data_IF_418321630872
#
_entry.id   IF_418321630872
#
_cell.length_a   1.000
_cell.length_b   1.000
_cell.length_c   1.000
_cell.angle_alpha   90.00
_cell.angle_beta   90.00
_cell.angle_gamma   90.00
#
_symmetry.space_group_name_H-M   'P 1'
#
loop_
_entity.id
_entity.type
_entity.pdbx_description
1 polymer ?
#
# COMPACT_ATOMS: atom_id res chain seq x y z
N UNK A 1 37.33 -3.17 -20.50
CA UNK A 1 36.59 -4.40 -19.28
C UNK A 1 35.07 -4.07 -18.73
N UNK A 2 34.35 -3.74 -19.80
CA UNK A 2 32.52 -3.14 -18.85
C UNK A 2 32.11 -4.01 -18.01
N UNK A 3 31.90 -4.18 -16.68
CA UNK A 3 30.95 -5.12 -15.74
C UNK A 3 29.66 -4.38 -16.12
N UNK A 4 28.77 -5.58 -16.18
CA UNK A 4 27.18 -5.20 -16.54
C UNK A 4 26.82 -4.58 -14.98
N UNK A 5 26.03 -4.29 -15.27
CA UNK A 5 24.84 -3.75 -13.98
C UNK A 5 24.36 -4.72 -13.46
N UNK A 6 24.48 -5.63 -12.46
CA UNK A 6 23.31 -6.63 -11.36
C UNK A 6 22.35 -5.43 -11.26
N UNK A 7 21.84 -5.74 -12.44
CA UNK A 7 19.97 -5.19 -11.69
C UNK A 7 20.16 -6.26 -10.70
N UNK A 8 20.27 -5.70 -9.75
CA UNK A 8 19.85 -6.04 -8.25
C UNK A 8 18.09 -5.86 -8.16
N UNK A 9 17.76 -7.09 -8.48
CA UNK A 9 16.35 -7.58 -8.43
C UNK A 9 15.75 -6.58 -7.06
N UNK A 10 15.11 -5.80 -7.25
CA UNK A 10 14.11 -4.98 -5.29
C UNK A 10 14.42 -5.82 -4.81
N UNK A 11 14.67 -6.03 -4.23
CA UNK A 11 14.75 -6.81 -2.83
C UNK A 11 13.63 -6.61 -1.78
N UNK A 12 12.71 -7.13 -2.22
CA UNK A 12 11.50 -6.82 -1.40
C UNK A 12 12.23 -7.38 0.38
N UNK A 13 11.89 -5.94 0.99
CA UNK A 13 12.74 -6.08 2.18
C UNK A 13 12.07 -7.09 3.44
N UNK A 14 11.50 -8.00 3.13
CA UNK A 14 11.04 -8.64 3.97
C UNK A 14 11.07 -10.38 3.14
N UNK A 15 11.31 -11.28 3.37
CA UNK A 15 11.25 -12.37 3.49
C UNK A 15 10.04 -13.11 3.71
N UNK A 16 9.15 -12.87 2.68
CA UNK A 16 7.69 -13.45 3.03
C UNK A 16 7.52 -14.70 3.77
N UNK A 17 8.75 -15.77 3.99
CA UNK A 17 9.11 -17.20 4.11
C UNK A 17 9.11 -17.28 5.61
N UNK A 18 9.39 -15.68 5.72
CA UNK A 18 9.55 -15.70 7.28
C UNK A 18 8.91 -14.66 8.29
N UNK A 19 7.82 -14.21 7.75
CA UNK A 19 6.24 -13.69 8.47
C UNK A 19 5.49 -14.15 8.66
N UNK A 20 4.91 -14.30 9.92
CA UNK A 20 3.62 -14.65 9.93
C UNK A 20 2.53 -14.27 8.96
N UNK A 21 0.98 -14.94 9.42
CA UNK A 21 0.23 -15.03 8.13
C UNK A 21 -0.23 -13.49 8.60
N UNK A 22 -0.46 -13.15 9.38
CA UNK A 22 -0.84 -11.19 9.52
C UNK A 22 0.08 -10.72 9.16
N UNK A 23 1.16 -10.64 9.41
CA UNK A 23 2.36 -9.89 8.84
C UNK A 23 1.86 -9.64 7.52
N UNK A 24 2.36 -10.73 6.76
CA UNK A 24 2.07 -11.39 5.59
C UNK A 24 0.95 -10.46 4.85
N UNK A 25 -0.43 -10.68 5.58
CA UNK A 25 -1.84 -9.55 5.07
C UNK A 25 -1.38 -8.02 4.99
N UNK A 26 -0.68 -7.50 6.13
CA UNK A 26 -0.50 -6.01 6.18
C UNK A 26 0.30 -5.77 5.04
N UNK A 27 1.48 -6.64 4.74
CA UNK A 27 2.50 -6.14 3.86
C UNK A 27 1.79 -6.36 2.42
N UNK A 28 0.65 -6.92 2.07
CA UNK A 28 -0.49 -7.08 0.64
C UNK A 28 -1.21 -5.68 0.65
N UNK A 29 -1.46 -5.55 1.81
CA UNK A 29 -2.65 -3.95 2.10
C UNK A 29 -1.74 -2.64 1.75
N UNK A 30 -0.73 -3.12 1.89
CA UNK A 30 0.31 -1.65 2.20
C UNK A 30 0.34 -0.96 0.59
N UNK A 31 0.61 -1.35 -0.57
CA UNK A 31 0.45 -0.90 -1.07
C UNK A 31 -0.34 -0.34 -2.18
N UNK A 32 -1.91 -1.21 -1.89
CA UNK A 32 -3.06 -0.21 -2.02
C UNK A 32 -3.09 0.93 -0.89
N UNK A 33 -2.94 1.01 0.47
CA UNK A 33 -2.59 2.03 1.23
C UNK A 33 -2.29 3.06 0.55
N UNK A 34 -0.96 3.20 0.31
CA UNK A 34 0.38 3.76 -0.31
C UNK A 34 -0.86 4.75 -1.79
N UNK A 35 -1.89 3.94 -2.52
CA UNK A 35 -1.91 4.17 -3.77
C UNK A 35 -3.15 5.36 -3.08
N UNK A 36 -3.95 4.94 -2.00
CA UNK A 36 -5.28 5.79 -1.72
C UNK A 36 -4.42 6.74 -1.15
N UNK A 37 -3.68 6.92 -0.65
CA UNK A 37 -3.17 7.85 0.33
C UNK A 37 -2.50 9.11 -0.72
N UNK A 38 -2.13 8.82 -1.99
CA UNK A 38 -0.99 8.97 -2.44
C UNK A 38 0.22 9.52 -2.14
N UNK A 39 0.65 9.00 -1.10
CA UNK A 39 2.13 9.39 -0.52
C UNK A 39 2.95 8.38 -1.00
N UNK A 40 3.94 8.86 -2.03
CA UNK A 40 5.28 8.42 -2.33
C UNK A 40 6.29 7.97 -1.69
N UNK A 41 6.38 8.46 -0.10
CA UNK A 41 8.07 8.79 0.68
C UNK A 41 7.32 8.05 2.00
N UNK A 42 6.47 6.98 2.35
CA UNK A 42 6.24 6.13 3.50
C UNK A 42 6.76 4.88 3.51
N UNK A 43 7.38 4.28 4.60
CA UNK A 43 7.76 2.98 4.76
C UNK A 43 6.95 2.68 5.44
N UNK A 44 6.70 1.25 5.57
CA UNK A 44 5.79 0.51 6.09
C UNK A 44 6.73 0.12 7.59
N UNK A 45 7.80 -0.01 7.61
CA UNK A 45 8.14 0.26 9.16
C UNK A 45 8.50 1.52 9.47
N UNK A 46 8.61 2.68 8.86
CA UNK A 46 8.62 3.91 9.83
C UNK A 46 7.18 4.38 9.97
N UNK A 47 5.96 3.87 9.60
CA UNK A 47 4.54 3.55 10.24
C UNK A 47 4.44 2.42 11.64
N UNK A 48 5.19 1.85 11.26
CA UNK A 48 5.10 0.49 12.46
C UNK A 48 5.40 1.35 13.63
N UNK A 49 6.67 1.89 13.01
CA UNK A 49 7.43 2.82 14.41
C UNK A 49 6.71 3.98 14.78
N UNK A 50 6.19 4.83 14.11
CA UNK A 50 4.69 5.55 14.37
C UNK A 50 4.29 5.36 15.60
N UNK A 51 3.42 4.49 14.85
CA UNK A 51 2.14 3.60 15.45
C UNK A 51 2.38 3.08 16.90
N UNK A 52 3.56 1.75 16.85
CA UNK A 52 3.69 1.07 17.76
C UNK A 52 5.05 1.26 19.17
N UNK A 53 5.90 3.04 18.44
CA UNK A 53 6.99 3.14 19.18
C UNK A 53 7.91 2.55 19.71
N UNK A 54 7.56 0.98 20.50
CA UNK A 54 8.47 0.13 20.81
C UNK A 54 8.77 -0.59 19.50
N UNK A 55 8.12 -0.97 18.29
CA UNK A 55 8.08 -2.19 17.51
C UNK A 55 9.61 -1.14 16.31
N UNK A 56 10.49 -1.84 15.88
CA UNK A 56 11.31 -1.59 14.97
C UNK A 56 10.98 -1.76 13.30
N UNK A 57 9.94 -2.52 12.94
CA UNK A 57 9.53 -3.06 11.68
C UNK A 57 8.55 -3.93 12.01
N UNK A 58 7.47 -4.26 10.65
CA UNK A 58 6.87 -5.54 10.67
C UNK A 58 6.84 -6.78 11.10
N UNK A 59 8.24 -6.89 10.86
CA UNK A 59 8.75 -8.55 11.53
C UNK A 59 8.65 -8.48 13.01
N UNK A 60 9.28 -7.84 13.49
CA UNK A 60 9.05 -7.23 15.03
C UNK A 60 7.37 -7.53 15.78
N UNK A 61 6.20 -7.34 14.67
CA UNK A 61 4.71 -7.08 15.37
C UNK A 61 4.38 -8.35 15.85
N UNK A 62 4.21 -8.91 17.12
CA UNK A 62 3.26 -10.08 17.35
C UNK A 62 1.81 -10.02 16.59
N UNK A 63 1.25 -11.10 16.20
CA UNK A 63 -0.23 -11.23 15.39
C UNK A 63 -1.18 -10.34 15.99
N UNK A 64 -1.30 -10.22 17.12
CA UNK A 64 -2.46 -9.62 17.75
C UNK A 64 -2.35 -7.85 17.23
N UNK A 65 -1.02 -7.50 17.04
CA UNK A 65 -0.65 -5.84 16.87
C UNK A 65 -1.06 -6.13 15.25
N UNK A 66 -0.23 -7.20 14.38
CA UNK A 66 -0.62 -6.99 13.41
C UNK A 66 -1.92 -7.29 12.83
N UNK A 67 -2.73 -8.00 13.37
CA UNK A 67 -4.08 -7.75 12.91
C UNK A 67 -4.76 -6.04 13.21
N UNK A 68 -4.48 -5.59 14.23
CA UNK A 68 -5.08 -4.36 14.33
C UNK A 68 -3.94 -3.38 13.47
N UNK A 69 -3.41 -3.30 12.71
CA UNK A 69 -2.59 -2.35 11.88
C UNK A 69 -3.33 -3.53 10.32
N UNK A 70 -3.73 -4.18 10.60
CA UNK A 70 -4.08 -4.68 9.12
C UNK A 70 -5.88 -3.89 9.05
N UNK A 71 -6.54 -4.24 10.05
CA UNK A 71 -8.05 -3.47 10.30
C UNK A 71 -7.89 -1.78 10.21
N UNK A 72 -6.69 -1.10 10.70
CA UNK A 72 -6.41 0.11 10.81
C UNK A 72 -6.04 0.05 9.25
N UNK A 73 -5.09 -0.11 8.43
CA UNK A 73 -5.19 -0.36 6.99
C UNK A 73 -6.60 0.11 6.27
N UNK A 74 -7.28 -1.68 6.50
CA UNK A 74 -8.43 -1.52 5.44
C UNK A 74 -9.50 -0.29 5.97
N UNK A 75 -9.76 0.31 7.11
CA UNK A 75 -10.48 1.16 7.59
C UNK A 75 -9.77 2.55 7.00
N UNK A 76 -8.69 2.86 7.11
CA UNK A 76 -7.77 4.18 6.26
C UNK A 76 -7.75 3.84 4.73
N UNK A 77 -8.06 3.01 4.10
CA UNK A 77 -7.97 2.95 2.28
C UNK A 77 -9.42 3.25 2.65
N UNK A 78 -10.45 2.56 2.70
CA UNK A 78 -11.98 2.76 2.66
C UNK A 78 -12.53 4.04 2.93
N UNK A 79 -11.95 4.80 4.07
CA UNK A 79 -11.93 6.48 4.19
C UNK A 79 -11.42 7.36 3.50
N UNK A 80 -9.82 6.71 2.90
CA UNK A 80 -9.60 7.55 1.72
C UNK A 80 -9.78 7.45 0.43
N UNK A 81 -10.38 6.23 -0.17
CA UNK A 81 -11.29 6.09 -1.41
C UNK A 81 -12.42 6.72 -0.99
N UNK A 82 -13.08 7.23 0.13
CA UNK A 82 -14.57 8.43 0.85
C UNK A 82 -13.82 9.55 0.12
N UNK A 83 -12.82 10.01 0.85
CA UNK A 83 -12.59 11.31 0.66
C UNK A 83 -11.94 11.56 -0.63
N UNK A 84 -10.94 10.88 -1.00
CA UNK A 84 -10.39 11.12 -2.62
C UNK A 84 -11.66 11.27 -3.60
N UNK A 85 -12.13 12.65 -4.11
CA UNK A 85 -12.67 12.87 -5.15
C UNK A 85 -12.55 12.70 -6.32
N UNK A 86 -13.07 11.03 -6.77
CA UNK A 86 -13.15 10.73 -7.87
C UNK A 86 -11.79 11.58 -8.86
N UNK A 87 -10.63 11.46 -8.21
CA UNK A 87 -9.75 11.67 -9.72
C UNK A 87 -9.78 10.87 -10.51
N UNK A 88 -10.79 9.60 -10.42
CA UNK A 88 -10.84 8.47 -11.92
C UNK A 88 -12.28 9.27 -12.65
N UNK A 89 -12.68 10.26 -12.43
CA UNK A 89 -14.14 10.62 -13.33
C UNK A 89 -13.13 10.37 -14.38
N UNK A 90 -13.02 9.22 -15.33
CA UNK A 90 -13.20 9.49 -16.46
C UNK A 90 -14.89 9.91 -16.89
N UNK A 91 -15.18 11.05 -17.62
CA UNK A 91 -16.39 11.39 -17.88
C UNK A 91 -16.88 10.40 -18.62
N UNK A 92 -18.44 10.08 -18.42
CA UNK A 92 -19.35 9.50 -18.91
C UNK A 92 -19.01 10.03 -20.27
N UNK A 93 -18.60 9.21 -21.47
CA UNK A 93 -18.40 9.24 -22.88
C UNK A 93 -19.96 9.70 -22.96
N UNK A 94 -19.96 10.89 -22.71
CA UNK A 94 -21.65 11.81 -23.68
C UNK A 94 -21.10 11.16 -25.01
N UNK A 95 -21.40 10.18 -26.00
CA UNK A 95 -21.66 9.95 -26.77
C UNK A 95 -22.84 10.61 -27.54
N UNK A 96 -22.77 12.69 -27.97
CA UNK A 96 -23.26 13.60 -28.51
C UNK A 96 -23.62 12.93 -29.89
N UNK A 97 -23.78 12.09 -30.09
CA UNK A 97 -24.57 11.31 -31.82
C UNK A 97 -25.57 12.36 -31.88
N UNK A 98 -25.97 13.64 -32.33
CA UNK A 98 -26.59 14.35 -32.57
C UNK A 98 -25.91 14.77 -34.44
N UNK A 99 -26.54 14.47 -35.45
CA UNK A 99 -26.18 14.41 -36.71
C UNK A 99 -26.03 13.23 -37.55
N UNK A 100 -26.52 13.06 -38.36
CA UNK A 100 -27.45 13.66 -39.47
C UNK A 100 -28.34 12.67 -40.31
N UNK A 101 -28.92 13.33 -41.24
CA UNK A 101 -30.03 12.76 -42.40
C UNK A 101 -30.79 11.73 -42.06
#
# INVERSE_FOLDING_TARGET
MTAPFSHASSEMPYDVATLTGRQQAVLALWPEFQAAAAMRWTNLDQMVRAIFHDRTGLADLPDDEADQLEALLKTAITRLHMVTPALRRSPPSRSCGRGSA
#
